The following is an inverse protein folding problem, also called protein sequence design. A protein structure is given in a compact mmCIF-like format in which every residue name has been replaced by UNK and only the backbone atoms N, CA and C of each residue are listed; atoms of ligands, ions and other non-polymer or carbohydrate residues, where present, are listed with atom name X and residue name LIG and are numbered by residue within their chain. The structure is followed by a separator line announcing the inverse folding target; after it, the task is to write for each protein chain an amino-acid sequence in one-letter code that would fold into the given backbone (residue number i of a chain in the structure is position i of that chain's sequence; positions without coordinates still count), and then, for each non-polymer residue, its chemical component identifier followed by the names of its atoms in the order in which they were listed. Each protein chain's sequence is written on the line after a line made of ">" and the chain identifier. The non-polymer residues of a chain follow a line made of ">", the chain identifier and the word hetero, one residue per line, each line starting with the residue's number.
data_IF_495757509823
#
_entry.id   IF_495757509823
#
_cell.length_a   1.000
_cell.length_b   1.000
_cell.length_c   1.000
_cell.angle_alpha   90.00
_cell.angle_beta   90.00
_cell.angle_gamma   90.00
#
_symmetry.space_group_name_H-M   'P 1'
#
loop_
_entity.id
_entity.type
_entity.pdbx_description
1 polymer ?
#
# COMPACT_ATOMS: atom_id res chain seq x y z
N UNK A 1 -6.85 13.69 4.43
CA UNK A 1 -5.90 12.65 3.69
C UNK A 1 -4.63 13.14 3.90
N UNK A 2 -3.81 12.83 4.98
CA UNK A 2 -2.48 13.10 5.29
C UNK A 2 -2.15 11.78 6.37
N UNK A 3 -2.94 10.89 7.32
CA UNK A 3 -2.82 10.31 8.16
C UNK A 3 -1.76 8.53 7.00
N UNK A 4 -2.57 8.70 6.01
CA UNK A 4 -1.54 7.36 5.32
C UNK A 4 0.04 8.15 4.97
N UNK A 5 -0.04 9.15 3.92
CA UNK A 5 1.30 10.22 3.91
C UNK A 5 2.22 10.16 4.80
N UNK A 6 1.70 10.24 6.73
CA UNK A 6 2.45 10.13 7.56
C UNK A 6 2.75 8.87 7.83
N UNK A 7 1.95 8.11 7.59
CA UNK A 7 2.64 6.38 7.55
C UNK A 7 3.16 5.96 7.27
N UNK A 8 3.19 6.42 5.65
CA UNK A 8 4.43 5.79 5.08
C UNK A 8 5.63 6.82 4.90
N UNK A 9 5.80 7.57 5.53
CA UNK A 9 6.72 8.07 6.06
C UNK A 9 7.76 7.79 6.99
N UNK A 10 6.86 6.68 8.09
CA UNK A 10 7.46 6.51 8.74
C UNK A 10 8.10 4.50 8.63
N UNK A 11 8.04 4.29 7.59
CA UNK A 11 8.03 2.86 7.43
C UNK A 11 9.09 2.42 6.45
N UNK A 12 10.04 1.53 6.06
CA UNK A 12 10.59 1.35 5.16
C UNK A 12 9.68 0.74 3.95
N UNK A 13 8.85 -0.51 4.08
CA UNK A 13 8.17 -1.03 3.20
C UNK A 13 7.02 -1.00 3.65
N UNK A 14 6.08 -1.68 2.28
CA UNK A 14 4.60 -2.00 2.64
C UNK A 14 3.82 -3.54 2.15
N UNK A 15 2.94 -4.03 2.74
CA UNK A 15 3.00 -5.44 2.79
C UNK A 15 1.40 -4.99 2.13
N UNK A 16 1.13 -5.87 0.82
CA UNK A 16 0.07 -5.48 0.80
C UNK A 16 -1.06 -7.42 0.95
N UNK A 17 -1.46 -7.57 1.35
CA UNK A 17 -2.57 -8.43 1.67
C UNK A 17 -3.79 -8.74 0.87
N UNK A 18 -3.74 -9.43 -0.26
CA UNK A 18 -4.37 -9.78 -1.12
C UNK A 18 -5.29 -11.52 -0.90
N UNK A 19 -6.40 -11.24 -0.95
CA UNK A 19 -7.60 -12.59 -1.09
C UNK A 19 -7.53 -13.33 -2.29
N UNK A 20 -6.94 -14.42 -2.82
CA UNK A 20 -6.31 -14.86 -3.37
C UNK A 20 -8.12 -15.07 -4.51
N UNK A 21 -9.42 -14.98 -3.69
CA UNK A 21 -10.49 -15.38 -4.60
C UNK A 21 -11.05 -14.22 -4.76
N UNK A 22 -10.61 -12.82 -3.90
CA UNK A 22 -11.21 -12.01 -4.70
C UNK A 22 -10.00 -10.89 -5.16
N UNK A 23 -9.15 -10.79 -5.35
CA UNK A 23 -8.11 -10.37 -5.68
C UNK A 23 -7.91 -8.82 -4.60
N UNK A 24 -7.53 -7.86 -5.45
CA UNK A 24 -6.90 -6.11 -4.72
C UNK A 24 -8.28 -5.36 -4.86
N UNK A 25 -8.64 -5.22 -3.71
CA UNK A 25 -9.99 -4.35 -3.66
C UNK A 25 -9.87 -2.73 -4.11
N UNK A 26 -10.79 -2.03 -4.29
CA UNK A 26 -10.77 -0.72 -5.31
C UNK A 26 -10.16 0.25 -3.83
N UNK A 27 -10.06 -0.19 -2.54
CA UNK A 27 -10.29 0.60 -1.10
C UNK A 27 -8.13 0.56 -1.27
N UNK A 28 -7.73 -0.12 -1.69
CA UNK A 28 -6.41 -0.73 -1.37
C UNK A 28 -5.58 0.16 -2.68
N UNK A 29 -6.08 0.62 -3.54
CA UNK A 29 -5.34 1.51 -5.03
C UNK A 29 -5.29 2.44 -4.28
N UNK A 30 -5.28 3.26 -3.57
CA UNK A 30 -5.29 4.74 -2.94
C UNK A 30 -4.01 4.47 -2.49
N UNK A 31 -3.95 3.80 -1.03
CA UNK A 31 -2.20 3.67 -0.75
C UNK A 31 -1.76 3.28 -0.96
N UNK A 32 -1.60 2.16 -2.26
CA UNK A 32 -0.48 1.14 -2.92
C UNK A 32 -0.22 2.20 -3.85
N UNK A 33 -0.84 3.07 -4.70
CA UNK A 33 -0.51 4.11 -5.41
C UNK A 33 1.13 4.90 -4.47
N UNK A 34 -0.06 5.32 -3.57
CA UNK A 34 1.03 6.58 -3.15
C UNK A 34 2.92 5.49 -2.50
N UNK A 35 2.38 4.81 -1.95
CA UNK A 35 3.61 3.58 -1.78
C UNK A 35 4.42 3.41 -2.88
N UNK A 36 4.05 3.00 -4.36
CA UNK A 36 4.72 2.90 -5.35
C UNK A 36 4.97 4.86 -5.88
N UNK A 37 4.11 5.57 -5.97
CA UNK A 37 5.27 6.85 -6.25
C UNK A 37 6.30 7.15 -5.22
N UNK A 38 6.34 6.74 -3.98
CA UNK A 38 7.34 7.18 -3.06
C UNK A 38 8.60 5.91 -3.49
N UNK A 39 8.41 5.32 -4.40
CA UNK A 39 9.29 3.81 -4.72
C UNK A 39 9.54 3.21 -3.23
N UNK A 40 8.68 2.78 -2.64
CA UNK A 40 8.90 1.73 -1.31
C UNK A 40 8.32 0.41 -1.98
N UNK A 41 9.34 -0.45 -1.71
CA UNK A 41 9.23 -1.80 -1.73
C UNK A 41 8.05 -2.48 -1.23
N UNK A 42 7.05 -3.11 -2.16
CA UNK A 42 6.08 -3.71 -1.73
C UNK A 42 5.71 -5.14 -1.82
N UNK A 43 5.42 -5.84 -0.65
CA UNK A 43 5.69 -6.88 -0.73
C UNK A 43 3.94 -7.46 -0.54
N UNK A 44 3.67 -8.64 -1.79
CA UNK A 44 2.41 -9.02 -1.78
C UNK A 44 2.29 -10.33 -1.30
N UNK A 45 1.21 -10.45 -0.29
CA UNK A 45 0.77 -11.74 0.62
C UNK A 45 -0.20 -12.22 0.01
#
# INVERSE_FOLDING_TARGET
>A
GGEVERGLSMVDAVVLLVDASEGPLPQTRFVLRKALTAKMPVILV
#
